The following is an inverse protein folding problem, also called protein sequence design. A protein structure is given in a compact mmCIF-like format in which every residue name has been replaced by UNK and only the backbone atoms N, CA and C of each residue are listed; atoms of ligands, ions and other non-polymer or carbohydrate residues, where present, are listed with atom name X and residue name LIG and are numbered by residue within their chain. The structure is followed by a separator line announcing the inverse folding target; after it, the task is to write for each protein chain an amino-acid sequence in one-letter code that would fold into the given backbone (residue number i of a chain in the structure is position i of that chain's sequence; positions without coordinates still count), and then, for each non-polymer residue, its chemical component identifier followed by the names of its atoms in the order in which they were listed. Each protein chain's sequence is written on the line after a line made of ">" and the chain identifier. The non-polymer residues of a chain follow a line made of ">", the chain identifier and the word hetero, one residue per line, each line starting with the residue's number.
data_IF_175397677255
#
_entry.id   IF_175397677255
#
_cell.length_a   1.000
_cell.length_b   1.000
_cell.length_c   1.000
_cell.angle_alpha   90.00
_cell.angle_beta   90.00
_cell.angle_gamma   90.00
#
_symmetry.space_group_name_H-M   'P 1'
#
loop_
_entity.id
_entity.type
_entity.pdbx_description
1 polymer ?
#
# COMPACT_ATOMS: atom_id res chain seq x y z
N UNK A 1 -10.76 4.70 -21.40
CA UNK A 1 -9.51 4.69 -20.48
C UNK A 1 -8.55 6.01 -20.66
N UNK A 2 -8.41 6.76 -19.44
CA UNK A 2 -7.47 7.47 -19.71
C UNK A 2 -6.38 7.61 -20.26
N UNK A 3 -5.46 8.06 -21.28
CA UNK A 3 -4.13 7.77 -21.90
C UNK A 3 -3.17 8.55 -20.48
N UNK A 4 -2.66 7.52 -19.90
CA UNK A 4 -1.55 7.32 -18.61
C UNK A 4 -0.60 9.04 -19.43
N UNK A 5 0.12 8.63 -20.19
CA UNK A 5 1.14 9.66 -20.62
C UNK A 5 0.70 11.04 -21.20
N UNK A 6 -0.72 11.14 -21.52
CA UNK A 6 -1.40 12.53 -21.98
C UNK A 6 -1.85 13.01 -20.75
N UNK A 7 -2.11 12.27 -19.50
CA UNK A 7 -2.47 12.64 -18.34
C UNK A 7 -1.41 12.96 -17.43
N UNK A 8 -0.88 12.33 -17.39
CA UNK A 8 0.63 13.01 -16.28
C UNK A 8 1.19 14.18 -17.42
N UNK A 9 1.74 14.60 -18.28
CA UNK A 9 1.54 15.95 -19.32
C UNK A 9 0.45 17.05 -18.45
N UNK A 10 -0.20 16.66 -18.52
CA UNK A 10 -1.61 17.74 -18.38
C UNK A 10 -1.45 17.45 -16.82
N UNK A 11 -1.34 16.97 -15.72
CA UNK A 11 -0.92 17.31 -14.62
C UNK A 11 0.28 17.88 -14.40
N UNK A 12 1.26 17.92 -14.73
CA UNK A 12 2.67 18.52 -14.61
C UNK A 12 2.03 20.05 -15.15
N UNK A 13 1.55 20.03 -16.40
CA UNK A 13 1.51 21.71 -16.46
C UNK A 13 0.28 22.15 -15.87
N UNK A 14 -0.71 21.78 -15.28
CA UNK A 14 -1.40 22.51 -14.57
C UNK A 14 -1.18 23.05 -13.16
N UNK A 15 -0.04 21.74 -12.52
CA UNK A 15 0.42 22.61 -11.14
C UNK A 15 1.77 23.65 -11.52
N UNK A 16 2.02 23.65 -12.82
CA UNK A 16 3.06 24.46 -12.82
C UNK A 16 2.28 25.73 -12.78
N UNK A 17 1.16 26.16 -13.83
CA UNK A 17 0.03 26.47 -14.22
C UNK A 17 -1.27 27.11 -13.85
N UNK A 18 -1.48 27.33 -12.69
CA UNK A 18 -2.96 27.57 -12.16
C UNK A 18 -4.17 28.07 -13.51
N UNK A 19 -5.19 27.23 -13.45
CA UNK A 19 -6.25 28.64 -14.40
C UNK A 19 -5.77 28.35 -15.40
N UNK A 20 -5.07 27.40 -16.63
CA UNK A 20 -4.53 27.65 -17.52
C UNK A 20 -5.84 26.99 -18.34
N UNK A 21 -5.68 28.00 -19.69
CA UNK A 21 -6.79 27.43 -21.14
C UNK A 21 -6.91 26.24 -21.72
N UNK A 22 -7.59 26.16 -22.57
CA UNK A 22 -7.48 25.16 -23.60
C UNK A 22 -6.60 25.56 -24.64
N UNK A 23 -6.33 26.70 -25.50
CA UNK A 23 -5.26 27.15 -26.37
C UNK A 23 -4.14 27.09 -25.43
N UNK A 24 -3.75 27.23 -24.03
CA UNK A 24 -2.31 26.89 -23.94
C UNK A 24 -1.71 25.40 -23.76
N UNK A 25 -3.18 24.47 -22.79
CA UNK A 25 -2.74 23.54 -23.03
C UNK A 25 -2.32 22.73 -24.10
N UNK A 26 -3.04 22.92 -25.29
CA UNK A 26 -2.77 22.56 -26.38
C UNK A 26 -1.64 23.24 -27.45
N UNK A 27 -1.44 23.99 -26.93
CA UNK A 27 0.51 24.53 -27.71
C UNK A 27 1.35 24.15 -27.03
N UNK A 28 1.44 23.56 -25.31
CA UNK A 28 2.14 22.31 -24.99
C UNK A 28 2.13 21.67 -25.20
N UNK A 29 0.99 20.81 -25.17
CA UNK A 29 0.70 19.32 -25.10
C UNK A 29 0.19 19.22 -26.17
N UNK A 30 1.46 18.08 -27.11
CA UNK A 30 1.08 17.55 -28.76
C UNK A 30 0.41 16.93 -28.80
N UNK A 31 -0.53 16.11 -27.51
CA UNK A 31 -0.75 14.56 -27.66
C UNK A 31 -2.43 14.99 -28.33
N UNK A 32 -2.56 13.81 -29.26
CA UNK A 32 -4.07 13.75 -30.17
C UNK A 32 -5.25 13.33 -28.91
N UNK A 33 -4.90 12.92 -28.07
CA UNK A 33 -6.02 12.62 -27.14
C UNK A 33 -6.13 13.52 -25.69
N UNK A 34 -5.83 14.89 -25.85
CA UNK A 34 -5.66 15.46 -24.99
C UNK A 34 -7.53 15.79 -24.49
N UNK A 35 -7.68 16.17 -25.73
CA UNK A 35 -9.33 16.56 -25.26
C UNK A 35 -10.12 15.80 -24.66
N UNK A 36 -10.20 14.24 -25.24
CA UNK A 36 -10.96 13.04 -24.19
C UNK A 36 -10.76 12.80 -23.37
N UNK A 37 -8.95 12.78 -22.92
CA UNK A 37 -8.28 12.85 -21.52
C UNK A 37 -9.03 13.88 -20.65
N UNK A 38 -9.00 15.31 -20.70
CA UNK A 38 -10.05 16.18 -20.27
C UNK A 38 -11.27 15.86 -20.12
N UNK A 39 -11.99 15.39 -21.07
CA UNK A 39 -13.37 15.45 -20.82
C UNK A 39 -13.51 14.05 -19.97
N UNK A 40 -12.78 12.80 -19.74
CA UNK A 40 -12.91 11.95 -19.17
C UNK A 40 -12.52 11.97 -17.48
N UNK A 41 -11.19 12.79 -17.65
CA UNK A 41 -11.29 13.39 -16.03
C UNK A 41 -12.15 14.44 -15.54
N UNK A 42 -12.62 15.20 -16.23
CA UNK A 42 -13.41 15.73 -15.89
C UNK A 42 -14.75 14.95 -15.30
N UNK A 43 -15.11 13.91 -15.61
CA UNK A 43 -16.17 12.89 -15.79
C UNK A 43 -16.09 12.37 -14.20
N UNK A 44 -14.65 12.27 -14.17
CA UNK A 44 -13.74 11.48 -12.52
C UNK A 44 -13.84 12.44 -11.79
N UNK A 45 -14.12 13.24 -11.67
CA UNK A 45 -13.87 14.78 -10.99
C UNK A 45 -12.51 14.61 -10.56
N UNK A 46 -11.53 14.42 -11.53
CA UNK A 46 -9.68 14.49 -11.40
C UNK A 46 -9.43 16.34 -11.62
N UNK A 47 -10.46 17.01 -13.07
CA UNK A 47 -10.16 18.16 -13.00
C UNK A 47 -11.76 18.42 -13.02
N UNK A 48 -11.54 20.05 -13.04
CA UNK A 48 -12.66 20.60 -13.20
C UNK A 48 -12.39 21.84 -13.77
N UNK A 49 -13.25 22.49 -14.80
CA UNK A 49 -13.95 23.68 -15.74
C UNK A 49 -14.11 24.54 -15.41
N UNK A 50 -13.95 25.80 -14.82
CA UNK A 50 -14.33 26.92 -14.48
C UNK A 50 -14.09 28.01 -14.97
N UNK A 51 -14.78 29.18 -15.77
CA UNK A 51 -14.45 30.28 -16.69
C UNK A 51 -13.77 30.08 -17.46
N UNK A 52 -13.85 28.74 -18.34
CA UNK A 52 -13.01 28.47 -19.44
C UNK A 52 -11.63 27.73 -18.94
N UNK A 53 -10.79 27.65 -17.51
CA UNK A 53 -10.15 27.50 -17.17
C UNK A 53 -10.35 26.25 -16.41
N UNK A 54 -8.76 25.42 -16.56
CA UNK A 54 -8.71 23.83 -15.65
C UNK A 54 -7.92 24.08 -14.97
N UNK A 55 -8.40 23.33 -13.93
CA UNK A 55 -8.09 23.23 -12.42
C UNK A 55 -7.88 21.67 -12.20
N UNK A 56 -6.94 21.04 -11.49
CA UNK A 56 -6.70 19.70 -10.43
C UNK A 56 -7.65 19.83 -9.60
N UNK A 57 -8.26 18.70 -9.29
CA UNK A 57 -9.33 18.29 -8.09
C UNK A 57 -8.56 17.96 -6.97
N UNK A 58 -7.85 17.91 -6.99
CA UNK A 58 -6.49 16.97 -6.02
C UNK A 58 -5.34 17.64 -5.79
N UNK A 59 -4.77 17.24 -4.67
CA UNK A 59 -3.50 17.98 -4.35
C UNK A 59 -2.70 17.02 -5.13
N UNK A 60 -1.18 17.86 -5.32
CA UNK A 60 -0.14 17.30 -6.28
C UNK A 60 1.60 17.94 -4.85
N UNK A 61 1.63 17.12 -4.34
CA UNK A 61 2.54 16.80 -3.07
C UNK A 61 4.15 16.84 -3.50
N UNK A 62 4.91 18.50 -3.40
CA UNK A 62 5.99 18.01 -3.77
C UNK A 62 7.25 17.68 -2.66
N UNK A 63 8.46 16.85 -2.85
CA UNK A 63 9.24 16.70 -1.72
C UNK A 63 9.41 17.47 -0.31
N UNK A 64 9.20 18.93 -0.95
CA UNK A 64 9.17 20.20 0.08
C UNK A 64 7.71 19.80 1.04
N UNK A 65 7.06 20.25 0.54
CA UNK A 65 5.94 19.64 1.32
C UNK A 65 5.32 18.40 1.93
N UNK A 66 6.00 17.39 1.45
CA UNK A 66 6.40 16.43 2.95
C UNK A 66 7.65 16.75 3.61
N UNK A 67 8.68 17.85 3.56
CA UNK A 67 9.18 17.90 4.26
C UNK A 67 8.74 19.03 5.19
N UNK A 68 8.12 19.75 4.74
CA UNK A 68 7.16 20.25 5.90
C UNK A 68 5.99 20.16 6.59
N UNK A 69 5.02 18.53 5.80
CA UNK A 69 4.50 17.79 7.09
C UNK A 69 5.08 17.00 7.74
N UNK A 70 6.11 16.48 7.88
CA UNK A 70 7.07 15.90 8.46
C UNK A 70 6.98 16.41 10.08
N UNK A 71 7.37 17.99 9.84
CA UNK A 71 7.74 18.95 10.77
C UNK A 71 6.42 18.86 11.97
N UNK A 72 5.12 19.07 10.96
CA UNK A 72 4.07 19.28 11.89
C UNK A 72 3.97 18.50 13.30
N UNK A 73 3.35 19.24 14.44
CA UNK A 73 3.35 18.87 15.19
C UNK A 73 2.54 17.14 15.82
N UNK A 74 1.05 17.59 15.16
CA UNK A 74 0.21 16.69 15.04
C UNK A 74 1.19 15.26 14.24
N UNK A 75 1.75 15.49 13.02
CA UNK A 75 2.35 14.14 12.93
C UNK A 75 3.38 13.79 13.77
N UNK A 76 3.98 14.54 14.26
CA UNK A 76 5.19 13.98 15.38
C UNK A 76 4.60 12.87 16.11
N UNK A 77 4.26 13.63 16.96
CA UNK A 77 2.99 12.81 18.47
C UNK A 77 2.43 11.56 17.59
N UNK A 78 2.33 11.60 16.46
CA UNK A 78 1.38 10.28 15.66
C UNK A 78 2.36 9.40 15.59
N UNK A 79 3.84 9.82 14.72
CA UNK A 79 4.91 9.16 15.08
C UNK A 79 5.53 8.64 16.08
N UNK A 80 5.89 9.43 17.65
CA UNK A 80 5.89 8.73 18.74
C UNK A 80 4.85 8.04 19.14
N UNK A 81 3.41 7.94 19.26
CA UNK A 81 2.57 6.58 19.43
C UNK A 81 2.82 5.53 18.66
N UNK A 82 3.04 5.46 17.23
CA UNK A 82 3.48 4.28 16.65
C UNK A 82 4.68 3.90 17.38
N UNK A 83 5.82 4.24 17.69
CA UNK A 83 7.10 4.50 18.28
C UNK A 83 7.26 3.63 19.68
N UNK A 84 5.84 3.53 20.18
CA UNK A 84 5.42 3.20 21.62
C UNK A 84 5.23 1.38 21.34
N UNK A 85 5.49 0.84 20.34
CA UNK A 85 5.43 -0.20 19.97
C UNK A 85 4.61 -1.26 21.02
N UNK A 86 3.40 -0.60 21.24
CA UNK A 86 2.36 -1.89 21.46
C UNK A 86 1.93 -2.44 20.24
N UNK A 87 2.07 -3.51 20.03
CA UNK A 87 2.08 -3.81 18.96
C UNK A 87 0.31 -4.30 18.76
N UNK A 88 -0.91 -4.73 19.57
CA UNK A 88 -2.16 -4.05 19.39
C UNK A 88 -2.61 -2.80 18.77
N UNK A 89 -2.15 -1.85 19.05
CA UNK A 89 -2.03 -0.04 18.76
C UNK A 89 -1.31 -0.41 17.43
N UNK A 90 -0.88 -0.39 17.35
CA UNK A 90 0.12 -0.53 15.87
C UNK A 90 -0.78 -1.00 14.65
N UNK A 91 -1.42 -2.32 14.93
CA UNK A 91 -2.41 -2.64 14.22
C UNK A 91 -3.39 -1.93 13.80
N UNK A 92 -4.14 -1.51 14.82
CA UNK A 92 -5.35 -1.08 14.83
C UNK A 92 -4.68 0.09 13.78
N UNK A 93 -3.56 1.21 14.10
CA UNK A 93 -3.66 1.88 12.92
C UNK A 93 -3.14 1.44 11.46
N UNK A 94 -2.70 0.00 11.46
CA UNK A 94 -2.47 0.09 10.34
C UNK A 94 -4.01 -0.66 9.60
N UNK A 95 -4.81 -1.04 10.41
CA UNK A 95 -6.60 -1.20 9.80
C UNK A 95 -6.72 -0.23 9.74
N UNK A 96 -6.81 1.11 10.49
CA UNK A 96 -7.17 2.39 10.02
C UNK A 96 -6.69 3.08 8.29
N UNK A 97 -5.23 2.61 8.61
CA UNK A 97 -5.30 2.92 7.58
C UNK A 97 -5.32 2.37 6.00
N UNK A 98 -5.72 0.94 6.48
CA UNK A 98 -6.20 -0.22 5.55
C UNK A 98 -8.02 0.48 4.77
N UNK A 99 -8.36 0.76 5.95
CA UNK A 99 -10.00 1.76 5.90
C UNK A 99 -9.51 2.76 5.22
N UNK A 100 -8.94 3.59 5.16
CA UNK A 100 -9.03 4.79 4.54
C UNK A 100 -8.31 4.81 3.33
N UNK A 101 -7.57 3.92 2.77
CA UNK A 101 -7.15 3.61 1.58
C UNK A 101 -8.43 3.15 0.61
N UNK A 102 -9.62 2.20 1.47
CA UNK A 102 -10.73 2.08 0.32
C UNK A 102 -11.55 3.48 0.30
N UNK A 103 -10.94 4.65 0.79
CA UNK A 103 -12.27 6.22 0.32
C UNK A 103 -11.81 6.72 -0.63
N UNK A 104 -12.60 7.61 -1.18
CA UNK A 104 -12.27 7.87 -2.54
C UNK A 104 -11.24 9.31 -2.49
N UNK A 105 -10.22 9.23 -1.64
CA UNK A 105 -9.10 10.62 -1.35
C UNK A 105 -7.92 10.40 -2.93
N UNK A 106 -7.92 10.85 -3.64
CA UNK A 106 -6.77 11.08 -4.96
C UNK A 106 -6.08 11.99 -4.42
N UNK A 107 -4.84 11.49 -4.67
CA UNK A 107 -3.60 12.47 -4.55
C UNK A 107 -2.27 12.29 -5.51
N UNK A 108 -1.30 13.03 -6.08
CA UNK A 108 -0.61 12.85 -6.56
C UNK A 108 1.16 13.20 -6.11
N UNK A 109 2.48 12.73 -6.22
CA UNK A 109 3.55 13.38 -5.80
C UNK A 109 4.20 13.97 -6.76
N UNK A 110 5.31 14.37 -6.50
CA UNK A 110 6.03 15.03 -7.54
C UNK A 110 7.01 13.57 -7.60
N UNK A 111 8.08 13.42 -8.60
CA UNK A 111 8.84 12.05 -8.52
C UNK A 111 10.01 12.54 -7.35
N UNK A 112 10.17 11.27 -6.84
CA UNK A 112 11.07 10.55 -5.69
C UNK A 112 10.30 10.71 -4.56
N UNK A 113 9.15 10.74 -4.25
CA UNK A 113 8.66 10.13 -2.88
C UNK A 113 8.38 9.04 -2.53
N UNK A 114 9.44 8.10 -1.77
CA UNK A 114 8.96 6.82 -1.41
C UNK A 114 8.07 7.13 -0.44
N UNK A 115 7.27 6.45 -0.71
CA UNK A 115 5.51 5.78 0.18
C UNK A 115 5.29 4.68 1.22
N UNK A 116 5.53 3.99 2.06
CA UNK A 116 4.65 2.91 2.34
C UNK A 116 3.49 2.94 1.73
N UNK A 117 2.79 1.65 1.81
CA UNK A 117 1.83 0.93 0.73
C UNK A 117 1.37 -0.10 1.86
N UNK A 118 -0.26 -0.08 1.61
CA UNK A 118 -1.02 -1.60 2.15
C UNK A 118 -1.23 -2.67 1.07
N UNK A 119 -0.99 -3.82 1.43
CA UNK A 119 -1.52 -5.00 0.21
C UNK A 119 -2.56 -6.08 1.42
N UNK A 120 -3.18 -6.43 1.08
CA UNK A 120 -4.35 -7.20 1.56
C UNK A 120 -4.11 -8.48 0.77
N UNK A 121 -4.22 -9.87 1.64
CA UNK A 121 -4.49 -11.20 0.68
C UNK A 121 -5.69 -11.86 2.06
N UNK A 122 -6.89 -12.16 1.19
CA UNK A 122 -8.06 -12.58 2.32
C UNK A 122 -8.63 -13.95 1.53
N UNK A 123 -9.22 -14.50 2.53
CA UNK A 123 -10.28 -15.71 2.31
C UNK A 123 -11.34 -15.68 3.19
N UNK A 124 -11.81 -16.96 4.11
CA UNK A 124 -13.35 -16.79 4.78
C UNK A 124 -12.35 -17.26 5.70
N UNK A 125 -11.51 -17.52 6.02
CA UNK A 125 -10.61 -18.05 6.96
C UNK A 125 -9.50 -16.90 7.76
N UNK A 126 -9.23 -16.31 7.37
CA UNK A 126 -8.19 -15.54 7.63
C UNK A 126 -7.78 -14.08 6.44
N UNK A 127 -7.36 -12.88 7.01
CA UNK A 127 -6.70 -11.59 6.63
C UNK A 127 -5.19 -11.79 6.49
N UNK A 128 -4.76 -11.76 5.73
CA UNK A 128 -3.12 -11.39 5.64
C UNK A 128 -2.56 -10.30 5.06
N UNK A 129 -2.45 -9.05 6.06
CA UNK A 129 -2.20 -7.85 5.61
C UNK A 129 -0.38 -7.42 5.79
N UNK A 130 -0.16 -6.63 5.19
CA UNK A 130 1.00 -6.07 4.92
C UNK A 130 1.24 -4.87 4.25
N UNK A 131 2.20 -3.92 5.41
CA UNK A 131 2.92 -2.56 5.46
C UNK A 131 4.03 -2.42 4.68
N UNK A 132 4.85 -1.67 3.39
CA UNK A 132 5.78 -2.16 3.61
C UNK A 132 6.26 -0.68 2.69
N UNK A 133 8.06 -0.42 2.42
CA UNK A 133 8.03 0.37 1.30
C UNK A 133 7.83 -0.09 -0.06
N UNK A 134 7.11 1.26 -1.24
CA UNK A 134 7.17 0.50 -2.15
C UNK A 134 8.05 0.37 -3.26
N UNK A 135 7.79 -0.96 -4.08
CA UNK A 135 9.30 -1.63 -4.76
C UNK A 135 9.29 -2.73 -3.81
N UNK A 136 9.12 -3.58 -2.62
CA UNK A 136 9.88 -4.20 -2.24
C UNK A 136 9.00 -5.56 -1.80
N UNK A 137 8.62 -6.56 -2.96
CA UNK A 137 8.27 -7.66 -3.16
C UNK A 137 8.53 -8.36 -1.85
N UNK A 138 8.67 -8.68 -0.80
CA UNK A 138 8.81 -9.38 0.43
C UNK A 138 8.00 -10.26 0.90
N UNK A 139 6.56 -9.86 0.68
CA UNK A 139 5.27 -10.38 1.63
C UNK A 139 4.13 -10.74 0.59
N UNK A 140 3.76 -11.94 1.42
CA UNK A 140 2.57 -12.87 0.25
C UNK A 140 1.20 -11.90 -0.52
N UNK A 141 1.19 -10.75 0.41
CA UNK A 141 -0.31 -9.93 0.03
C UNK A 141 0.43 -9.00 -1.11
N UNK A 142 1.68 -8.94 -1.31
CA UNK A 142 2.38 -7.79 -2.10
C UNK A 142 2.96 -8.74 -3.44
N UNK A 143 3.34 -9.98 -3.21
CA UNK A 143 3.47 -10.92 -4.13
C UNK A 143 2.47 -11.59 -5.18
N UNK A 144 1.04 -11.82 -4.96
CA UNK A 144 -0.04 -11.84 -5.20
C UNK A 144 -0.67 -10.61 -5.98
N UNK A 145 -0.44 -9.82 -5.58
CA UNK A 145 -1.14 -8.10 -5.96
C UNK A 145 -0.53 -7.76 -7.39
N UNK A 146 1.12 -8.19 -6.99
CA UNK A 146 2.15 -7.83 -8.53
C UNK A 146 1.65 -8.91 -9.54
N UNK A 147 1.57 -10.19 -9.00
CA UNK A 147 1.10 -11.62 -10.02
C UNK A 147 0.09 -11.48 -10.90
N UNK A 148 -1.57 -10.14 -10.05
CA UNK A 148 -2.38 -9.75 -10.57
C UNK A 148 -1.84 -8.79 -11.97
N UNK A 149 -2.10 -7.46 -11.01
CA UNK A 149 -1.06 -6.36 -12.15
C UNK A 149 0.01 -6.13 -13.03
N UNK A 150 0.66 -7.18 -12.69
CA UNK A 150 1.99 -7.31 -13.41
C UNK A 150 2.18 -8.66 -13.97
N UNK A 151 2.42 -8.77 -15.33
CA UNK A 151 2.62 -10.50 -15.80
C UNK A 151 4.20 -10.33 -15.66
N UNK A 152 5.15 -9.14 -15.19
CA UNK A 152 6.57 -8.97 -15.39
C UNK A 152 7.17 -9.32 -13.78
N UNK A 153 6.44 -10.29 -13.08
CA UNK A 153 7.23 -10.93 -12.01
C UNK A 153 8.57 -11.67 -12.48
N UNK A 154 9.49 -10.41 -12.31
CA UNK A 154 10.94 -11.58 -12.63
C UNK A 154 11.30 -12.79 -12.14
N UNK A 155 12.02 -13.82 -12.61
CA UNK A 155 12.85 -15.05 -11.85
C UNK A 155 13.10 -14.02 -10.42
N UNK A 156 13.26 -13.06 -10.43
CA UNK A 156 14.29 -12.03 -9.36
C UNK A 156 13.79 -12.43 -7.96
N UNK A 157 12.28 -13.02 -7.78
CA UNK A 157 11.87 -12.58 -6.17
C UNK A 157 12.09 -13.97 -5.89
N UNK A 158 12.48 -14.26 -4.42
CA UNK A 158 12.75 -15.56 -4.10
C UNK A 158 10.85 -16.31 -3.62
N UNK A 159 9.96 -15.55 -3.43
CA UNK A 159 8.75 -16.32 -3.34
C UNK A 159 8.30 -16.27 -4.92
N UNK A 160 8.85 -16.23 -6.16
CA UNK A 160 8.55 -16.95 -7.31
C UNK A 160 9.39 -18.19 -7.77
N UNK A 161 10.50 -18.08 -7.20
CA UNK A 161 11.04 -19.70 -7.23
C UNK A 161 10.33 -20.36 -6.47
N UNK A 162 9.67 -20.36 -5.34
CA UNK A 162 8.91 -21.28 -4.44
C UNK A 162 7.30 -21.24 -5.27
N UNK A 163 6.87 -20.41 -5.61
CA UNK A 163 4.95 -20.37 -5.58
C UNK A 163 5.02 -20.15 -7.05
N UNK A 164 5.79 -19.86 -7.86
CA UNK A 164 5.59 -19.80 -9.52
C UNK A 164 4.52 -18.58 -10.16
N UNK A 165 3.11 -19.24 -10.79
CA UNK A 165 2.33 -18.46 -10.77
C UNK A 165 1.43 -19.71 -10.22
N UNK A 166 1.20 -19.86 -9.22
CA UNK A 166 -0.15 -20.72 -8.64
C UNK A 166 -1.00 -19.65 -7.88
N UNK A 167 -2.32 -20.77 -8.42
CA UNK A 167 -3.23 -19.95 -8.00
C UNK A 167 -3.93 -18.93 -6.51
N UNK A 168 -4.02 -17.93 -6.61
CA UNK A 168 -4.20 -16.87 -5.29
C UNK A 168 -5.18 -17.90 -4.47
N UNK A 169 -5.86 -18.08 -4.72
CA UNK A 169 -6.91 -18.43 -3.64
C UNK A 169 -7.27 -19.88 -3.39
N UNK A 170 -6.33 -21.05 -4.50
CA UNK A 170 -5.56 -21.76 -3.72
C UNK A 170 -4.53 -21.62 -2.74
N UNK A 171 -3.45 -21.22 -2.87
CA UNK A 171 -2.21 -21.08 -2.21
C UNK A 171 -3.19 -20.43 -0.78
N UNK A 172 -4.08 -19.46 -0.45
CA UNK A 172 -4.66 -18.67 0.46
C UNK A 172 -4.93 -19.80 1.48
N UNK A 173 -5.95 -20.77 0.44
CA UNK A 173 -6.40 -21.64 1.19
C UNK A 173 -5.61 -22.71 2.32
N UNK A 174 -4.33 -22.77 1.46
CA UNK A 174 -2.86 -23.53 1.72
C UNK A 174 -1.88 -22.85 3.21
N UNK A 175 -2.10 -21.80 3.16
CA UNK A 175 -1.30 -20.94 4.10
C UNK A 175 -2.60 -20.59 5.04
N UNK A 176 -3.52 -20.36 5.22
CA UNK A 176 -4.94 -20.33 6.12
C UNK A 176 -4.68 -22.34 7.13
N UNK A 177 -4.94 -23.10 6.38
CA UNK A 177 -4.80 -24.52 7.07
C UNK A 177 -3.25 -24.68 7.39
N UNK A 178 -2.11 -24.50 7.16
CA UNK A 178 -1.02 -24.39 7.83
C UNK A 178 -1.05 -23.31 9.17
N UNK A 179 -1.24 -21.92 9.07
CA UNK A 179 -1.31 -21.19 9.95
C UNK A 179 -1.99 -21.35 11.21
N UNK A 180 -3.51 -21.89 11.17
CA UNK A 180 -4.50 -22.38 11.86
C UNK A 180 -3.65 -23.90 12.80
N UNK A 181 -2.80 -24.52 11.57
CA UNK A 181 -2.35 -25.73 12.10
C UNK A 181 -1.31 -25.55 13.58
N UNK A 182 -0.17 -24.42 12.78
CA UNK A 182 0.50 -24.24 13.70
C UNK A 182 0.08 -23.24 15.31
N UNK A 183 -0.95 -22.44 15.08
CA UNK A 183 -1.73 -21.87 16.01
C UNK A 183 -2.26 -23.16 16.97
N UNK A 184 -2.88 -23.77 16.72
CA UNK A 184 -3.45 -24.98 17.30
C UNK A 184 -2.32 -25.68 18.07
N UNK A 185 -0.91 -25.62 17.77
CA UNK A 185 0.44 -26.09 18.35
C UNK A 185 0.54 -27.64 17.01
N UNK A 186 0.19 -27.96 16.40
CA UNK A 186 -0.50 -28.98 15.58
C UNK A 186 1.67 -29.08 14.19
N UNK A 187 1.80 -30.06 14.24
CA UNK A 187 2.96 -29.73 13.23
C UNK A 187 2.31 -29.97 12.21
N UNK A 188 3.21 -29.00 10.84
CA UNK A 188 3.12 -28.64 9.61
C UNK A 188 4.18 -29.65 9.10
N UNK A 189 4.03 -29.62 7.51
CA UNK A 189 4.59 -30.92 6.83
C UNK A 189 5.11 -30.03 5.75
N UNK A 190 6.58 -29.60 5.50
CA UNK A 190 7.04 -28.78 4.65
C UNK A 190 6.56 -29.07 3.15
N UNK A 191 6.72 -28.03 2.41
CA UNK A 191 5.74 -27.84 1.21
C UNK A 191 5.92 -26.64 0.57
N UNK A 192 5.75 -26.07 -0.85
CA UNK A 192 6.31 -24.71 -1.38
C UNK A 192 5.16 -24.00 -0.20
N UNK A 193 4.38 -23.80 0.07
CA UNK A 193 3.26 -23.14 1.14
C UNK A 193 4.19 -22.82 2.15
N UNK A 194 4.46 -23.32 2.90
CA UNK A 194 5.17 -23.94 4.11
C UNK A 194 6.65 -22.42 3.90
N UNK A 195 7.60 -23.11 2.77
CA UNK A 195 8.35 -22.64 2.49
C UNK A 195 8.27 -20.95 1.83
N UNK A 196 7.30 -20.63 1.18
CA UNK A 196 6.74 -19.25 1.17
C UNK A 196 6.76 -18.69 2.73
N UNK A 197 5.92 -19.25 3.54
CA UNK A 197 5.47 -18.31 5.05
C UNK A 197 6.53 -18.34 5.67
N UNK A 198 7.83 -18.96 5.68
CA UNK A 198 9.02 -19.10 5.99
C UNK A 198 10.20 -17.72 5.38
N UNK A 199 10.35 -17.57 4.07
CA UNK A 199 10.57 -16.72 3.38
C UNK A 199 10.00 -14.96 3.69
N UNK A 200 8.85 -14.97 3.85
CA UNK A 200 7.78 -13.71 4.05
C UNK A 200 8.18 -13.54 5.74
N UNK A 201 8.52 -14.61 6.13
CA UNK A 201 8.91 -14.25 7.87
C UNK A 201 7.81 -14.32 8.89
N UNK A 202 6.85 -15.11 7.69
CA UNK A 202 5.19 -15.55 8.96
C UNK A 202 5.22 -16.28 9.96
N UNK A 203 6.40 -17.34 9.34
CA UNK A 203 6.81 -18.22 10.11
C UNK A 203 8.13 -18.51 10.70
N UNK A 204 8.66 -18.94 11.85
CA UNK A 204 9.81 -19.34 11.96
C UNK A 204 10.00 -20.85 12.56
N UNK A 205 11.32 -21.55 12.29
CA UNK A 205 11.71 -22.34 12.59
C UNK A 205 12.80 -22.30 13.86
N UNK A 206 12.57 -22.49 15.05
CA UNK A 206 13.34 -22.88 16.41
C UNK A 206 14.36 -23.52 15.65
N UNK A 207 15.21 -23.81 16.94
CA UNK A 207 16.68 -24.64 16.61
C UNK A 207 15.80 -26.14 17.19
N UNK A 208 15.25 -26.35 17.81
CA UNK A 208 14.19 -27.81 17.53
C UNK A 208 13.99 -28.17 16.84
N UNK A 209 13.82 -27.33 15.65
CA UNK A 209 12.81 -27.89 14.63
C UNK A 209 11.56 -27.65 14.66
N UNK A 210 11.04 -27.04 15.84
CA UNK A 210 9.21 -26.63 16.03
C UNK A 210 9.00 -25.41 15.01
N UNK A 211 7.95 -25.50 14.29
CA UNK A 211 7.70 -24.11 13.44
C UNK A 211 6.70 -23.30 14.45
N UNK A 212 6.80 -21.78 14.12
CA UNK A 212 6.36 -20.99 15.50
C UNK A 212 5.71 -19.79 14.33
N UNK A 213 4.64 -18.98 14.94
CA UNK A 213 4.00 -17.87 14.27
C UNK A 213 4.83 -16.98 14.99
N UNK A 214 5.51 -16.40 13.43
CA UNK A 214 6.13 -15.04 13.80
C UNK A 214 5.14 -13.86 13.95
N UNK A 215 4.76 -13.71 12.77
CA UNK A 215 3.71 -12.66 12.59
C UNK A 215 2.29 -12.50 13.70
N UNK A 216 2.30 -11.68 14.41
CA UNK A 216 0.85 -11.04 14.88
C UNK A 216 -0.51 -11.85 14.51
N UNK A 217 -1.10 -12.77 15.77
CA UNK A 217 -2.17 -13.16 15.24
C UNK A 217 -3.51 -11.91 16.11
N UNK A 218 -4.07 -11.48 15.60
CA UNK A 218 -5.24 -10.77 15.93
C UNK A 218 -6.63 -11.12 15.57
N UNK A 219 -7.25 -10.95 16.95
CA UNK A 219 -9.06 -11.37 16.71
C UNK A 219 -9.94 -10.39 16.31
N UNK A 220 -9.91 -9.21 16.80
CA UNK A 220 -10.64 -8.38 16.36
C UNK A 220 -10.00 -6.82 15.97
N UNK A 221 -11.14 -6.23 15.45
CA UNK A 221 -10.35 -4.90 14.89
C UNK A 221 -10.84 -4.07 16.34
N UNK A 222 -9.25 -3.15 16.67
CA UNK A 222 -9.73 -2.05 17.75
C UNK A 222 -9.66 -1.04 16.87
N UNK A 223 -10.07 -0.03 17.61
CA UNK A 223 -10.17 1.67 17.55
C UNK A 223 -8.98 2.33 17.53
N UNK A 224 -8.74 3.13 16.04
CA UNK A 224 -7.89 4.09 16.19
C UNK A 224 -6.91 4.81 17.33
N UNK A 225 -6.27 4.74 17.54
CA UNK A 225 -5.49 5.65 18.58
C UNK A 225 -5.24 7.20 18.16
N UNK A 226 -4.41 6.93 17.10
CA UNK A 226 -3.85 8.49 16.45
C UNK A 226 -4.82 9.33 16.10
N UNK A 227 -4.90 10.83 16.31
CA UNK A 227 -5.88 11.49 15.48
C UNK A 227 -4.91 12.21 14.52
N UNK A 228 -4.87 11.72 14.13
CA UNK A 228 -3.90 12.23 12.22
C UNK A 228 -5.57 12.92 11.04
N UNK A 229 -5.26 13.39 10.31
CA UNK A 229 -6.43 13.63 9.85
C UNK A 229 -6.64 12.68 8.24
N UNK A 230 -7.83 12.15 8.04
CA UNK A 230 -7.96 11.45 7.03
C UNK A 230 -7.17 11.20 5.89
N UNK A 231 -6.21 12.25 5.65
CA UNK A 231 -5.39 12.05 3.98
C UNK A 231 -4.45 11.00 4.32
N UNK A 232 -5.05 10.29 3.27
CA UNK A 232 -4.10 9.31 2.83
C UNK A 232 -2.86 9.22 2.64
N UNK A 233 -2.42 10.56 2.48
CA UNK A 233 -0.83 10.71 1.93
C UNK A 233 -0.14 10.63 3.27
N UNK A 234 -0.82 11.84 4.09
CA UNK A 234 -0.26 11.57 5.64
C UNK A 234 0.01 10.72 6.60
N UNK A 235 -1.31 9.34 6.15
CA UNK A 235 -0.98 8.10 6.83
C UNK A 235 0.16 7.43 5.91
N UNK A 236 0.02 6.98 4.88
CA UNK A 236 1.15 6.72 3.92
C UNK A 236 2.86 6.97 4.44
N UNK A 237 2.92 7.99 4.54
CA UNK A 237 4.26 8.87 5.53
C UNK A 237 4.16 8.75 6.66
N UNK A 238 3.30 8.70 7.40
CA UNK A 238 3.64 8.40 8.68
C UNK A 238 4.28 6.35 9.03
N UNK A 239 3.52 5.47 8.01
CA UNK A 239 4.12 4.76 8.25
C UNK A 239 5.42 4.50 7.81
N UNK A 240 5.43 5.35 6.55
CA UNK A 240 7.06 5.06 5.93
C UNK A 240 7.61 5.82 6.89
N UNK A 241 7.92 6.36 7.42
CA UNK A 241 9.03 6.94 8.67
C UNK A 241 9.09 6.28 9.42
N UNK A 242 8.11 5.57 10.29
CA UNK A 242 7.83 4.78 10.73
C UNK A 242 8.67 2.69 10.73
N UNK A 243 8.67 2.80 9.09
CA UNK A 243 9.26 1.70 8.56
C UNK A 243 11.12 1.89 8.75
N UNK A 244 11.34 3.50 8.31
CA UNK A 244 12.47 3.82 8.39
C UNK A 244 13.18 4.21 9.71
N UNK A 245 12.42 3.90 10.75
CA UNK A 245 13.03 4.39 11.95
C UNK A 245 12.91 2.74 12.52
N UNK A 246 12.32 1.63 12.27
CA UNK A 246 12.49 0.27 12.87
C UNK A 246 13.41 -0.52 11.76
N UNK A 247 14.50 0.57 10.81
CA UNK A 247 14.93 -0.32 10.42
C UNK A 247 14.79 -1.31 9.10
N UNK A 248 13.61 -1.54 9.48
CA UNK A 248 12.45 -2.59 8.69
C UNK A 248 11.79 -2.72 7.47
N UNK A 249 12.03 -2.98 6.07
CA UNK A 249 11.13 -3.09 4.96
C UNK A 249 9.74 -3.52 4.93
N UNK A 250 9.23 -4.48 6.15
CA UNK A 250 7.76 -4.46 6.33
C UNK A 250 7.28 -5.03 7.53
N UNK A 251 5.89 -4.19 7.60
CA UNK A 251 5.20 -5.18 8.94
C UNK A 251 4.21 -5.63 8.46
N UNK A 252 3.78 -6.72 8.89
CA UNK A 252 3.01 -8.02 8.21
C UNK A 252 1.93 -8.55 9.84
N UNK A 253 0.73 -8.45 9.70
CA UNK A 253 0.17 -9.50 10.55
C UNK A 253 -1.22 -10.21 10.11
N UNK A 254 -1.69 -11.23 10.93
CA UNK A 254 -3.22 -11.82 10.60
C UNK A 254 -3.92 -11.87 11.39
N UNK A 255 -5.07 -11.05 10.76
CA UNK A 255 -6.51 -11.49 11.33
C UNK A 255 -7.18 -12.45 11.06
N UNK A 256 -7.43 -13.32 12.21
CA UNK A 256 -8.42 -14.56 12.09
C UNK A 256 -9.37 -14.21 12.04
N UNK A 257 -10.40 -14.83 10.95
CA UNK A 257 -12.18 -14.48 10.85
C UNK A 257 -12.60 -15.50 12.16
N UNK A 258 -13.50 -15.16 12.49
CA UNK A 258 -14.50 -16.09 13.56
C UNK A 258 -15.74 -16.87 13.52
#
# INVERSE_FOLDING_TARGET
>A
MVNKATFHSLCHYLYQHEAATLRDLKKEISNRDLEKTIEIAIKLRLLERVDRRYYLRFPIFSQKMVTDLEKEETFQEALEILKKEDSQNLFAELNYFNRLLQTTYFYAVHEEIQLADISELKNDEITLISCQLQGDYTTLPYYFTALREDNTITEEFALYDVLGDVDQDYALNQFSYIIQRIHRGKKVRPSIFSQALLITKILSVDTEGVWQLRTPLLKHYEDNSINLAGDTLKWRLLFTKFLEWKGNDSLQYILLKD
#
